data_IF_543034747669
#
_entry.id   IF_543034747669
#
_cell.length_a   1.000
_cell.length_b   1.000
_cell.length_c   1.000
_cell.angle_alpha   90.00
_cell.angle_beta   90.00
_cell.angle_gamma   90.00
#
_symmetry.space_group_name_H-M   'P 1'
#
loop_
_entity.id
_entity.type
_entity.pdbx_description
1 polymer ?
#
# COMPACT_ATOMS: atom_id res chain seq x y z
N UNK A 1 10.60 -18.81 -33.11
CA UNK A 1 9.36 -18.96 -32.82
C UNK A 1 8.89 -17.48 -32.06
N UNK A 2 8.34 -16.71 -32.72
CA UNK A 2 7.62 -15.40 -32.41
C UNK A 2 6.51 -15.68 -31.08
N UNK A 3 7.01 -15.33 -29.71
CA UNK A 3 6.42 -15.24 -28.83
C UNK A 3 5.12 -14.13 -29.14
N UNK A 4 4.15 -14.65 -29.21
CA UNK A 4 2.68 -13.45 -29.27
C UNK A 4 2.88 -12.60 -28.19
N UNK A 5 2.62 -11.22 -28.20
CA UNK A 5 2.77 -10.75 -27.05
C UNK A 5 1.61 -10.39 -26.48
N UNK A 6 0.72 -10.62 -26.80
CA UNK A 6 -1.12 -10.70 -26.29
C UNK A 6 -1.85 -11.92 -26.05
N UNK A 7 -0.80 -13.12 -25.80
CA UNK A 7 -1.06 -14.35 -25.27
C UNK A 7 -1.48 -14.32 -23.86
N UNK A 8 -2.59 -14.86 -23.63
CA UNK A 8 -2.92 -14.56 -22.48
C UNK A 8 -1.87 -15.29 -20.96
N UNK A 9 -1.66 -14.42 -19.89
CA UNK A 9 -0.81 -15.00 -18.92
C UNK A 9 -1.28 -15.75 -18.01
N UNK A 10 -0.73 -16.73 -17.92
CA UNK A 10 -1.05 -18.32 -17.00
C UNK A 10 -1.05 -17.36 -15.62
N UNK A 11 -1.73 -17.73 -14.58
CA UNK A 11 -1.72 -17.37 -12.84
C UNK A 11 -0.30 -17.89 -12.84
N UNK A 12 0.35 -17.20 -11.60
CA UNK A 12 1.47 -18.32 -10.84
C UNK A 12 0.39 -18.92 -9.47
N UNK A 13 1.08 -20.11 -9.02
CA UNK A 13 0.57 -20.56 -7.76
C UNK A 13 0.19 -19.57 -6.77
N UNK A 14 1.31 -18.57 -6.67
CA UNK A 14 0.75 -17.77 -5.15
C UNK A 14 -0.49 -16.64 -6.03
N UNK A 15 -0.76 -16.34 -6.79
CA UNK A 15 -1.49 -15.92 -7.81
C UNK A 15 -2.99 -16.72 -7.22
N UNK A 16 -3.11 -17.94 -7.58
CA UNK A 16 -3.88 -18.78 -7.22
C UNK A 16 -4.40 -18.30 -5.74
N UNK A 17 -3.76 -18.97 -4.76
CA UNK A 17 -3.49 -19.20 -3.33
C UNK A 17 -3.88 -17.72 -2.78
N UNK A 18 -3.73 -16.31 -3.07
CA UNK A 18 -4.06 -15.25 -2.75
C UNK A 18 -5.45 -15.02 -3.11
N UNK A 19 -6.16 -15.30 -4.34
CA UNK A 19 -7.37 -15.00 -5.60
C UNK A 19 -8.03 -16.03 -4.57
N UNK A 20 -8.18 -17.55 -3.60
CA UNK A 20 -8.57 -18.24 -2.98
C UNK A 20 -9.03 -17.60 -1.49
N UNK A 21 -7.77 -17.33 -0.85
CA UNK A 21 -7.88 -17.23 0.37
C UNK A 21 -8.01 -15.63 0.64
N UNK A 22 -8.06 -14.42 -0.10
CA UNK A 22 -7.81 -13.71 -0.31
C UNK A 22 -6.84 -12.90 0.58
N UNK A 23 -6.09 -13.59 1.23
CA UNK A 23 -4.67 -13.15 1.63
C UNK A 23 -3.66 -13.38 1.26
N UNK A 24 -2.27 -12.32 1.39
CA UNK A 24 -1.32 -12.22 0.84
C UNK A 24 -0.36 -13.54 1.40
N UNK A 25 0.93 -13.92 1.12
CA UNK A 25 1.90 -14.52 1.89
C UNK A 25 2.03 -14.63 3.25
N UNK A 26 2.51 -13.41 3.38
CA UNK A 26 2.56 -12.09 4.75
C UNK A 26 1.01 -12.29 5.34
N UNK A 27 0.18 -12.67 5.00
CA UNK A 27 -0.80 -13.07 6.26
C UNK A 27 -2.38 -11.76 5.82
N UNK A 28 -1.85 -10.68 4.86
CA UNK A 28 -2.54 -9.33 4.67
C UNK A 28 -3.84 -9.82 4.03
N UNK A 29 -4.71 -8.87 4.35
CA UNK A 29 -5.67 -8.73 3.01
C UNK A 29 -5.61 -8.41 1.17
N UNK A 30 -5.47 -9.06 0.60
CA UNK A 30 -5.34 -8.41 -0.79
C UNK A 30 -6.27 -7.53 -1.30
N UNK A 31 -5.41 -6.54 -1.47
CA UNK A 31 -6.07 -5.58 -2.40
C UNK A 31 -5.71 -5.32 -3.57
N UNK A 32 -6.87 -4.79 -4.16
CA UNK A 32 -6.44 -4.27 -5.87
C UNK A 32 -5.75 -2.66 -5.45
N UNK A 33 -5.07 -2.28 -6.34
CA UNK A 33 -4.65 -0.82 -5.88
C UNK A 33 -5.44 0.02 -6.14
N UNK A 34 -6.72 0.52 -6.17
CA UNK A 34 -7.83 1.12 -5.90
C UNK A 34 -7.84 1.31 -4.10
N UNK A 35 -8.01 -0.35 -4.02
CA UNK A 35 -8.66 -0.50 -2.42
C UNK A 35 -7.43 -0.84 -1.72
N UNK A 36 -6.35 -0.55 -2.01
CA UNK A 36 -5.34 -0.28 -0.84
C UNK A 36 -5.05 1.15 -1.00
N UNK A 37 -5.08 2.38 -2.08
CA UNK A 37 -5.36 3.71 -1.46
C UNK A 37 -6.32 3.76 -1.39
N UNK A 38 -7.80 3.42 -0.65
CA UNK A 38 -8.19 3.55 0.30
C UNK A 38 -8.08 2.83 1.69
N UNK A 39 -6.95 1.95 1.62
CA UNK A 39 -6.61 1.59 3.15
C UNK A 39 -5.97 2.68 3.65
N UNK A 40 -5.09 3.14 2.45
CA UNK A 40 -3.67 4.17 2.86
C UNK A 40 -4.56 5.46 3.77
N UNK A 41 -5.46 5.65 2.83
CA UNK A 41 -5.99 7.03 3.23
C UNK A 41 -6.60 6.92 4.55
N UNK A 42 -6.76 5.89 5.48
CA UNK A 42 -7.02 6.06 6.32
C UNK A 42 -6.26 6.54 7.47
N UNK A 43 -4.80 6.56 6.98
CA UNK A 43 -4.21 7.20 7.75
C UNK A 43 -4.15 8.53 8.30
N UNK A 44 -4.40 9.45 9.50
CA UNK A 44 -4.87 10.46 10.05
C UNK A 44 -3.35 11.95 9.53
N UNK A 45 -3.61 12.54 9.83
CA UNK A 45 -2.89 13.92 9.60
C UNK A 45 -3.69 14.64 10.65
N UNK A 46 -2.94 14.68 12.12
CA UNK A 46 -4.01 15.36 13.16
C UNK A 46 -2.97 16.92 12.96
N UNK A 47 -3.39 17.90 13.24
CA UNK A 47 -2.77 19.58 13.31
C UNK A 47 -2.99 19.73 14.59
N UNK A 48 -1.70 19.77 15.21
CA UNK A 48 -2.09 20.05 16.77
C UNK A 48 -1.41 21.79 16.82
N UNK A 49 -2.31 22.16 17.77
CA UNK A 49 -1.86 23.88 18.40
C UNK A 49 -1.52 23.89 19.47
N UNK A 50 0.11 24.81 19.84
CA UNK A 50 0.13 24.71 20.84
C UNK A 50 0.00 26.35 21.79
N UNK A 51 -0.96 26.14 22.43
CA UNK A 51 -1.44 27.31 23.28
C UNK A 51 -0.08 28.57 23.69
N UNK A 52 0.43 27.69 24.23
CA UNK A 52 1.77 28.37 25.22
C UNK A 52 2.86 29.25 23.71
N UNK A 53 2.77 28.08 22.86
CA UNK A 53 4.34 29.13 21.53
C UNK A 53 3.66 29.63 20.40
N UNK A 54 2.07 30.00 19.91
CA UNK A 54 1.61 30.40 18.86
C UNK A 54 1.79 29.90 18.19
N UNK A 55 2.32 28.61 18.09
CA UNK A 55 3.14 27.26 17.44
C UNK A 55 1.91 26.14 16.51
N UNK A 56 1.89 25.88 15.54
CA UNK A 56 0.90 24.71 14.78
C UNK A 56 1.89 23.48 14.30
N UNK A 57 1.40 22.44 14.63
CA UNK A 57 2.51 21.48 13.81
C UNK A 57 1.52 20.35 13.41
N UNK A 58 1.78 19.63 11.83
CA UNK A 58 0.89 18.30 11.93
C UNK A 58 2.23 17.22 12.46
N UNK A 59 1.38 16.34 12.55
CA UNK A 59 1.40 14.74 13.65
C UNK A 59 0.23 13.58 12.20
N UNK A 60 1.01 13.04 11.73
CA UNK A 60 0.37 11.57 11.28
C UNK A 60 0.29 10.64 12.35
N UNK A 61 -0.76 9.82 12.39
CA UNK A 61 -0.78 9.02 13.14
C UNK A 61 0.01 7.80 12.80
N UNK A 62 0.63 6.72 13.92
CA UNK A 62 1.18 5.19 13.65
C UNK A 62 0.58 4.41 12.83
N UNK A 63 1.02 4.57 11.72
CA UNK A 63 0.76 3.39 10.94
C UNK A 63 0.30 2.58 10.93
N UNK A 64 -1.05 1.57 10.41
CA UNK A 64 -0.91 -0.11 10.85
C UNK A 64 0.16 -0.67 9.85
N UNK A 65 0.40 -2.04 10.42
CA UNK A 65 1.24 -2.59 9.57
C UNK A 65 1.48 -2.65 8.07
N UNK A 66 0.38 -2.48 7.50
CA UNK A 66 0.18 -2.71 6.03
C UNK A 66 0.22 -1.55 5.62
N UNK A 67 0.04 -0.01 6.39
CA UNK A 67 0.38 0.82 5.68
C UNK A 67 1.62 1.34 6.21
N UNK A 68 2.44 0.95 6.63
CA UNK A 68 4.15 0.77 6.93
C UNK A 68 4.81 -0.13 6.11
N UNK A 69 4.11 -0.89 5.65
CA UNK A 69 4.94 -1.91 4.92
C UNK A 69 4.61 -1.08 3.30
N UNK A 70 3.51 -0.60 3.08
CA UNK A 70 3.05 0.33 1.33
C UNK A 70 4.32 0.94 1.26
N UNK A 71 4.30 1.92 3.09
CA UNK A 71 5.21 3.17 2.25
C UNK A 71 6.60 2.51 2.10
N UNK A 72 7.17 1.60 2.59
CA UNK A 72 8.61 1.16 2.96
C UNK A 72 8.70 1.04 1.30
N UNK A 73 8.43 0.23 0.57
CA UNK A 73 8.22 -0.17 -0.79
C UNK A 73 7.55 1.05 -1.94
N UNK A 74 7.10 2.00 -1.27
CA UNK A 74 7.10 3.26 -2.28
C UNK A 74 8.36 4.32 -1.95
N UNK A 75 8.76 4.24 -0.93
CA UNK A 75 10.24 4.78 -0.48
C UNK A 75 11.62 3.96 -1.52
N UNK A 76 11.09 3.04 -1.78
CA UNK A 76 11.82 2.18 -2.46
C UNK A 76 11.86 2.02 -4.21
N UNK A 77 10.78 2.64 -4.64
CA UNK A 77 10.19 2.35 -6.00
C UNK A 77 11.27 3.93 -6.66
N UNK A 78 11.24 2.98 -7.99
CA UNK A 78 12.61 4.12 -8.32
C UNK A 78 11.50 5.26 -9.16
N UNK A 79 12.22 6.38 -8.49
CA UNK A 79 11.85 7.73 -9.19
C UNK A 79 11.55 8.35 -10.08
N UNK A 80 10.80 8.11 -11.66
CA UNK A 80 11.08 7.91 -12.41
C UNK A 80 10.83 9.63 -12.96
N UNK A 81 11.80 10.36 -13.31
CA UNK A 81 11.67 11.77 -13.53
C UNK A 81 11.07 12.13 -14.74
#
# INVERSE_FOLDING_TARGET
>A
TSTDPVAKASRSPDAQLNAQTKRTADGAPCHSYKSLLTELATQARCTTRVPAAKATFDKLTEPTPLQAHAHQLAADAPVTA
#
